data_IF_151008681270
#
_entry.id   IF_151008681270
#
_cell.length_a   1.000
_cell.length_b   1.000
_cell.length_c   1.000
_cell.angle_alpha   90.00
_cell.angle_beta   90.00
_cell.angle_gamma   90.00
#
_symmetry.space_group_name_H-M   'P 1'
#
loop_
_entity.id
_entity.type
_entity.pdbx_description
1 polymer ?
#
# COMPACT_ATOMS: atom_id res chain seq x y z
N UNK A 1 23.69 -63.52 6.11
CA UNK A 1 23.50 -62.43 6.67
C UNK A 1 22.47 -61.41 6.50
N UNK A 2 22.28 -61.71 4.34
CA UNK A 2 22.14 -60.91 3.73
C UNK A 2 20.51 -59.81 3.79
N UNK A 3 19.78 -60.45 4.47
CA UNK A 3 18.00 -60.35 4.24
C UNK A 3 17.83 -59.01 4.97
N UNK A 4 18.93 -58.59 6.01
CA UNK A 4 18.40 -57.87 7.35
C UNK A 4 19.08 -56.23 6.34
N UNK A 5 20.30 -56.63 5.98
CA UNK A 5 20.36 -55.30 5.01
C UNK A 5 19.67 -54.66 3.84
N UNK A 6 19.39 -55.96 3.00
CA UNK A 6 18.38 -55.58 1.87
C UNK A 6 16.66 -54.91 2.44
N UNK A 7 16.57 -55.49 3.54
CA UNK A 7 15.40 -54.56 4.12
C UNK A 7 15.95 -53.15 4.59
N UNK A 8 16.54 -52.75 5.10
CA UNK A 8 17.24 -52.02 5.82
C UNK A 8 17.53 -50.83 4.55
N UNK A 9 17.91 -51.41 3.52
CA UNK A 9 18.13 -50.05 2.92
C UNK A 9 16.85 -49.67 1.59
N UNK A 10 15.95 -50.64 1.95
CA UNK A 10 14.39 -50.30 1.18
C UNK A 10 13.29 -49.53 1.77
N UNK A 11 14.09 -49.36 3.37
CA UNK A 11 13.06 -48.75 4.04
C UNK A 11 13.85 -47.43 4.37
N UNK A 12 14.98 -47.35 4.04
CA UNK A 12 16.05 -45.97 4.18
C UNK A 12 15.01 -45.08 2.46
N UNK A 13 15.42 -45.77 1.44
CA UNK A 13 15.02 -45.33 0.44
C UNK A 13 13.58 -45.04 0.38
N UNK A 14 12.44 -45.53 1.15
CA UNK A 14 11.44 -45.22 1.00
C UNK A 14 11.41 -43.67 2.33
N UNK A 15 12.15 -43.97 2.76
CA UNK A 15 11.94 -42.50 4.08
C UNK A 15 12.75 -41.61 3.20
N UNK A 16 13.93 -41.97 2.49
CA UNK A 16 14.22 -40.63 1.38
C UNK A 16 13.26 -40.10 0.46
N UNK A 17 12.55 -40.96 -0.21
CA UNK A 17 11.59 -40.72 -0.99
C UNK A 17 10.44 -39.45 -0.33
N UNK A 18 10.18 -40.15 0.55
CA UNK A 18 9.05 -39.44 1.64
C UNK A 18 9.71 -37.77 1.70
N UNK A 19 10.91 -37.78 2.08
CA UNK A 19 11.12 -36.62 2.71
C UNK A 19 11.78 -35.74 1.21
N UNK A 20 11.97 -36.62 0.07
CA UNK A 20 12.09 -35.81 -1.00
C UNK A 20 11.05 -35.17 -1.47
N UNK A 21 9.83 -35.98 -1.85
CA UNK A 21 8.68 -35.36 -1.79
C UNK A 21 8.13 -34.17 -0.83
N UNK A 22 8.13 -34.58 0.49
CA UNK A 22 7.94 -32.93 1.26
C UNK A 22 8.48 -31.78 0.99
N UNK A 23 9.91 -32.51 0.45
CA UNK A 23 10.59 -31.18 0.28
C UNK A 23 10.39 -30.47 -0.97
N UNK A 24 10.26 -31.17 -2.02
CA UNK A 24 9.70 -30.79 -3.53
C UNK A 24 8.10 -30.07 -3.39
N UNK A 25 7.50 -30.46 -2.77
CA UNK A 25 6.18 -29.46 -2.57
C UNK A 25 6.34 -28.29 -1.89
N UNK A 26 7.17 -28.58 -0.74
CA UNK A 26 7.58 -27.27 0.38
C UNK A 26 8.38 -26.41 -0.87
N UNK A 27 9.22 -26.21 -1.92
CA UNK A 27 10.03 -25.76 -2.62
C UNK A 27 8.87 -25.06 -3.69
N UNK A 28 7.82 -26.34 -3.99
CA UNK A 28 7.20 -25.40 -5.15
C UNK A 28 6.07 -24.32 -4.66
N UNK A 29 5.86 -23.89 -3.20
CA UNK A 29 5.23 -23.69 -2.16
C UNK A 29 6.16 -22.56 -2.62
N UNK A 30 7.10 -22.62 -1.71
CA UNK A 30 7.99 -21.28 -2.08
C UNK A 30 8.56 -20.50 -2.81
N UNK A 31 8.43 -21.25 -3.76
CA UNK A 31 8.75 -20.83 -5.57
C UNK A 31 7.20 -19.93 -5.70
N UNK A 32 5.44 -20.28 -5.48
CA UNK A 32 5.03 -19.86 -5.98
C UNK A 32 4.56 -18.85 -5.01
N UNK A 33 4.93 -18.87 -3.59
CA UNK A 33 4.55 -17.67 -2.76
C UNK A 33 5.83 -16.52 -3.12
N UNK A 34 6.96 -16.78 -3.79
CA UNK A 34 8.05 -15.40 -3.85
C UNK A 34 7.43 -15.24 -5.85
N UNK A 35 6.58 -15.79 -6.15
CA UNK A 35 6.09 -14.88 -7.31
C UNK A 35 4.87 -13.96 -6.97
N UNK A 36 4.70 -14.32 -6.15
CA UNK A 36 2.97 -13.77 -5.48
C UNK A 36 3.32 -12.44 -4.83
N UNK A 37 4.83 -12.64 -4.03
CA UNK A 37 5.46 -11.58 -3.51
C UNK A 37 6.06 -10.55 -4.26
N UNK A 38 6.63 -11.26 -5.55
CA UNK A 38 7.50 -10.01 -6.15
C UNK A 38 6.31 -9.17 -7.17
N UNK A 39 5.05 -9.85 -7.30
CA UNK A 39 4.08 -9.02 -7.77
C UNK A 39 2.94 -8.68 -7.25
N UNK A 40 3.37 -8.61 -5.60
CA UNK A 40 2.77 -7.78 -4.21
C UNK A 40 3.58 -6.68 -4.56
N UNK A 41 4.94 -6.68 -4.43
CA UNK A 41 5.85 -5.80 -4.14
C UNK A 41 5.85 -4.61 -5.38
N UNK A 42 6.06 -4.94 -6.42
CA UNK A 42 5.69 -3.85 -7.21
C UNK A 42 4.03 -3.22 -7.38
N UNK A 43 3.22 -3.82 -6.58
CA UNK A 43 1.61 -3.37 -6.79
C UNK A 43 1.88 -2.98 -5.58
N UNK A 44 2.73 -2.39 -4.49
CA UNK A 44 3.10 -1.38 -3.02
C UNK A 44 3.78 -0.70 -3.97
N UNK A 45 4.80 -0.45 -4.07
CA UNK A 45 5.64 0.49 -5.15
C UNK A 45 4.79 1.51 -5.93
N UNK A 46 3.95 1.06 -6.64
CA UNK A 46 3.22 1.82 -7.43
C UNK A 46 2.18 2.65 -6.54
N UNK A 47 1.91 1.72 -5.14
CA UNK A 47 0.67 2.30 -4.58
C UNK A 47 1.30 3.70 -3.46
N UNK A 48 2.72 3.26 -3.22
CA UNK A 48 3.13 4.29 -2.30
C UNK A 48 3.70 5.50 -3.19
N UNK A 49 4.00 5.38 -4.19
CA UNK A 49 4.55 7.07 -4.95
C UNK A 49 3.01 7.58 -5.21
N UNK A 50 1.90 6.41 -5.36
CA UNK A 50 0.32 7.55 -5.83
C UNK A 50 0.25 8.18 -4.48
N UNK A 51 0.29 7.46 -3.22
CA UNK A 51 -0.37 7.91 -1.72
C UNK A 51 0.84 9.14 -1.52
N UNK A 52 1.99 8.91 -2.00
CA UNK A 52 2.79 10.29 -1.65
C UNK A 52 2.48 11.41 -2.74
N UNK A 53 2.15 11.05 -4.05
CA UNK A 53 1.78 12.08 -4.81
C UNK A 53 0.51 12.54 -4.20
N UNK A 54 -0.64 12.27 -3.68
CA UNK A 54 -1.91 12.32 -3.21
C UNK A 54 -1.93 13.17 -2.24
N UNK A 55 -0.58 12.46 -1.46
CA UNK A 55 -0.24 13.81 0.10
C UNK A 55 0.34 14.85 -0.52
N UNK A 56 1.14 15.07 -0.87
CA UNK A 56 1.96 16.15 -1.83
C UNK A 56 0.68 17.07 -2.30
N UNK A 57 0.04 16.43 -3.35
CA UNK A 57 -1.29 17.43 -3.91
C UNK A 57 -2.07 17.85 -2.56
N UNK A 58 -2.59 17.01 -1.57
CA UNK A 58 -3.24 17.61 -0.30
C UNK A 58 -2.54 18.61 0.41
N UNK A 59 -0.65 18.53 1.03
CA UNK A 59 -0.54 19.68 1.48
C UNK A 59 -0.63 20.68 0.85
N UNK A 60 -0.49 20.54 -1.06
CA UNK A 60 -1.07 22.44 -1.57
C UNK A 60 -2.23 22.51 -1.71
N UNK A 61 -3.00 21.73 -0.43
CA UNK A 61 -4.74 22.51 -0.18
C UNK A 61 -3.97 24.05 0.48
N UNK A 62 -3.67 25.13 0.03
CA UNK A 62 -3.97 26.22 0.47
C UNK A 62 -5.54 27.30 0.83
N UNK A 63 -5.88 26.85 1.82
CA UNK A 63 -6.99 27.18 2.37
C UNK A 63 -6.82 28.50 3.00
N UNK A 64 -7.11 29.80 2.61
CA UNK A 64 -7.35 31.09 2.95
C UNK A 64 -8.19 31.16 4.08
N UNK A 65 -7.26 31.39 5.72
CA UNK A 65 -8.30 31.50 6.53
C UNK A 65 -9.31 32.95 6.19
N UNK A 66 -10.14 32.48 6.01
CA UNK A 66 -11.37 33.47 5.57
C UNK A 66 -12.32 33.29 7.11
N UNK A 67 -12.46 34.11 8.07
CA UNK A 67 -13.53 33.80 9.19
C UNK A 67 -14.62 34.21 8.48
N UNK A 68 -15.55 33.08 8.58
CA UNK A 68 -17.14 32.92 8.50
C UNK A 68 -17.74 32.70 7.14
N UNK A 69 -16.52 32.40 6.47
CA UNK A 69 -16.36 31.86 4.50
C UNK A 69 -16.00 30.82 4.56
N UNK A 70 -16.82 29.51 3.60
CA UNK A 70 -16.57 28.44 3.54
C UNK A 70 -15.51 28.63 2.17
N UNK A 71 -14.23 28.10 2.34
CA UNK A 71 -12.83 27.88 1.19
C UNK A 71 -13.20 26.50 0.48
N UNK A 72 -12.80 27.08 -0.42
CA UNK A 72 -12.13 25.53 -1.55
C UNK A 72 -11.07 25.50 -2.11
N UNK A 73 -10.68 24.64 -1.76
CA UNK A 73 -9.16 24.73 -2.21
C UNK A 73 -8.84 23.51 -3.64
N UNK A 74 -7.99 23.52 -4.63
CA UNK A 74 -7.45 22.57 -4.85
C UNK A 74 -6.34 22.14 -5.29
N UNK A 75 -5.15 20.94 -5.91
CA UNK A 75 -4.17 21.25 -5.74
C UNK A 75 -4.06 20.04 -6.40
N UNK A 76 -2.99 20.04 -6.89
CA UNK A 76 -1.97 18.55 -8.17
C UNK A 76 -0.76 18.38 -7.51
N UNK A 77 -0.62 17.43 -7.25
CA UNK A 77 1.04 16.73 -6.98
C UNK A 77 1.33 15.72 -7.75
N UNK A 78 2.21 15.61 -7.76
CA UNK A 78 3.11 14.56 -8.73
C UNK A 78 3.95 14.07 -7.78
N UNK A 79 4.39 12.32 -7.68
CA UNK A 79 5.66 12.11 -7.36
C UNK A 79 6.35 10.64 -8.10
N UNK A 80 7.49 10.58 -8.02
CA UNK A 80 8.09 10.02 -9.51
C UNK A 80 7.00 10.15 -10.95
N UNK A 81 6.88 9.10 -11.24
CA UNK A 81 5.89 9.06 -12.71
C UNK A 81 4.92 9.00 -12.65
N UNK A 82 4.02 9.28 -11.34
CA UNK A 82 2.25 9.48 -10.66
C UNK A 82 2.14 11.11 -10.74
N UNK A 83 0.70 11.17 -10.82
CA UNK A 83 0.46 12.54 -10.96
C UNK A 83 -1.14 12.11 -9.82
N UNK A 84 -1.44 12.80 -8.98
CA UNK A 84 -2.78 12.70 -8.02
C UNK A 84 -2.95 14.08 -8.71
N UNK A 85 -4.78 14.10 -8.06
CA UNK A 85 -5.41 15.95 -7.92
C UNK A 85 -6.22 15.90 -6.59
N UNK A 86 -5.98 16.44 -5.89
CA UNK A 86 -6.83 17.06 -4.64
C UNK A 86 -7.86 18.06 -4.36
N UNK A 87 -9.02 17.50 -4.07
CA UNK A 87 -9.92 18.92 -3.81
C UNK A 87 -9.91 18.94 -2.17
N UNK A 88 -10.59 20.05 -1.83
CA UNK A 88 -10.98 19.99 -0.32
C UNK A 88 -11.58 21.93 -0.05
N UNK A 89 -12.54 21.19 1.01
CA UNK A 89 -13.00 22.58 1.50
C UNK A 89 -12.53 22.33 3.32
N UNK A 90 -12.83 23.97 3.44
CA UNK A 90 -12.57 24.28 4.95
C UNK A 90 -13.39 25.53 5.50
N UNK A 91 -14.01 24.91 6.56
CA UNK A 91 -14.94 25.87 7.20
C UNK A 91 -14.50 26.76 8.41
N UNK A 92 -13.92 27.59 8.61
CA UNK A 92 -13.52 28.34 9.91
C UNK A 92 -14.63 29.17 10.55
N UNK A 93 -15.62 28.56 11.33
CA UNK A 93 -16.83 29.12 11.94
C UNK A 93 -16.32 30.20 12.99
N UNK A 94 -15.14 30.19 13.93
CA UNK A 94 -14.64 31.50 14.93
C UNK A 94 -12.88 31.57 14.29
N UNK A 95 -12.47 32.48 14.58
CA UNK A 95 -10.96 33.02 13.95
C UNK A 95 -10.16 31.84 14.51
N UNK A 96 -10.39 31.08 15.43
CA UNK A 96 -9.61 30.66 16.71
C UNK A 96 -9.50 28.58 16.24
N UNK A 97 -11.07 28.33 15.17
CA UNK A 97 -11.16 27.13 15.02
C UNK A 97 -10.82 27.30 13.87
N UNK A 98 -10.21 26.25 12.78
CA UNK A 98 -10.22 25.89 11.17
C UNK A 98 -10.46 24.51 11.03
N UNK A 99 -11.33 24.05 10.62
CA UNK A 99 -11.79 22.52 10.25
C UNK A 99 -11.46 22.64 8.49
N UNK A 100 -10.84 21.69 8.11
CA UNK A 100 -10.86 20.89 6.70
C UNK A 100 -11.02 19.73 6.69
N UNK A 101 -11.45 19.32 5.19
CA UNK A 101 -12.04 18.13 4.44
C UNK A 101 -11.14 18.06 3.54
N UNK A 102 -10.55 17.00 2.92
CA UNK A 102 -10.00 17.31 1.09
C UNK A 102 -9.95 15.56 1.32
N UNK A 103 -10.50 15.25 -0.38
CA UNK A 103 -10.35 14.48 -1.27
C UNK A 103 -9.23 14.21 -2.04
N UNK A 104 -8.64 13.25 -2.23
CA UNK A 104 -7.48 13.14 -3.27
C UNK A 104 -7.71 12.17 -4.56
N UNK A 105 -7.26 11.94 -5.67
CA UNK A 105 -7.46 10.95 -6.36
C UNK A 105 -6.56 10.98 -7.69
N UNK A 106 -5.82 10.05 -7.75
CA UNK A 106 -4.79 9.12 -8.11
C UNK A 106 -5.10 9.10 -9.89
N UNK A 107 -4.63 9.61 -11.10
CA UNK A 107 -4.71 9.46 -12.40
C UNK A 107 -3.79 8.42 -12.82
N UNK A 108 -4.17 7.09 -13.04
CA UNK A 108 -3.76 5.91 -13.86
C UNK A 108 -4.19 4.62 -13.46
N UNK A 109 -4.04 3.74 -13.54
CA UNK A 109 -4.62 2.30 -14.16
C UNK A 109 -5.21 1.67 -12.81
N UNK A 110 -5.12 2.22 -11.60
CA UNK A 110 -5.80 1.71 -10.29
C UNK A 110 -5.89 3.09 -9.13
N UNK A 111 -6.82 4.06 -10.36
CA UNK A 111 -7.32 5.00 -9.24
C UNK A 111 -7.63 4.59 -7.50
N UNK A 112 -6.69 5.04 -6.97
CA UNK A 112 -7.03 5.39 -5.59
C UNK A 112 -7.28 6.31 -4.65
N UNK A 113 -8.60 6.90 -3.81
CA UNK A 113 -8.88 7.64 -3.35
C UNK A 113 -8.33 8.05 -1.97
N UNK A 114 -7.83 9.01 -1.50
CA UNK A 114 -7.23 9.33 -0.21
C UNK A 114 -8.01 10.23 0.19
N UNK A 115 -8.22 10.61 1.37
CA UNK A 115 -8.96 11.69 2.49
C UNK A 115 -8.66 11.99 3.26
N UNK A 116 -8.37 13.35 3.65
CA UNK A 116 -8.23 13.59 4.74
C UNK A 116 -9.04 14.53 5.38
N UNK A 117 -9.20 14.89 7.01
CA UNK A 117 -9.58 15.59 7.91
C UNK A 117 -9.08 16.19 8.50
N UNK A 118 -8.78 17.06 9.00
CA UNK A 118 -8.41 18.12 9.73
C UNK A 118 -8.79 19.24 10.90
N UNK A 119 -8.84 19.54 12.35
CA UNK A 119 -9.06 20.75 12.98
C UNK A 119 -7.69 20.79 13.42
N UNK A 120 -7.63 22.51 13.16
CA UNK A 120 -6.55 23.53 13.75
C UNK A 120 -7.45 24.26 14.48
N UNK A 121 -6.29 24.58 15.74
CA UNK A 121 -6.88 25.43 16.91
C UNK A 121 -6.01 26.50 17.25
N UNK A 122 -5.88 28.10 16.83
CA UNK A 122 -5.20 28.91 17.22
C UNK A 122 -5.45 30.00 18.70
N UNK A 123 -4.09 29.03 19.57
CA UNK A 123 -4.51 30.28 20.59
C UNK A 123 -3.88 31.64 21.01
#
# INVERSE_FOLDING_TARGET
MDDGDTQTLQTANQYTDLKLGTLQTQVHNFQSDFNELNGKLGKLDSKLERGLAAANALSGLVLPQVVGKASFSAAVGGYGSRNAVAIGVGYTPKANITLKSGIAVNAGKNSKISYQMGAGWVW
#
